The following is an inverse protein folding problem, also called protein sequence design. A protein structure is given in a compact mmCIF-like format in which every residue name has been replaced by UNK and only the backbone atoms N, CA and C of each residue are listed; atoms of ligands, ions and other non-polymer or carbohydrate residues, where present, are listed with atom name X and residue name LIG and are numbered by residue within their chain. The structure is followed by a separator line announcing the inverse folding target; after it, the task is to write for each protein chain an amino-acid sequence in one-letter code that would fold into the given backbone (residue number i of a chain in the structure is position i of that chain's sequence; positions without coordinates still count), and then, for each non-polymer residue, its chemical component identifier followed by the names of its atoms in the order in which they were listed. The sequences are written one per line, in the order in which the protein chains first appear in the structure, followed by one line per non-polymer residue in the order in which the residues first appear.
data_IF_074736510419
#
_entry.id   IF_074736510419
#
_cell.length_a   1.000
_cell.length_b   1.000
_cell.length_c   1.000
_cell.angle_alpha   90.00
_cell.angle_beta   90.00
_cell.angle_gamma   90.00
#
_symmetry.space_group_name_H-M   'P 1'
#
loop_
_entity.id
_entity.type
_entity.pdbx_description
1 polymer ?
#
# COMPACT_ATOMS: atom_id res chain seq x y z
N UNK A 1 -10.30 1.93 19.33
CA UNK A 1 -9.22 2.47 18.70
C UNK A 1 -8.04 2.57 19.96
N UNK A 2 -7.31 1.76 19.05
CA UNK A 2 -5.71 2.13 19.57
C UNK A 2 -5.65 3.39 19.82
N UNK A 3 -4.53 4.46 20.08
CA UNK A 3 -4.01 5.82 20.10
C UNK A 3 -3.13 5.02 18.92
N UNK A 4 -3.12 5.33 17.83
CA UNK A 4 -1.77 5.15 17.40
C UNK A 4 -0.67 6.00 17.20
N UNK A 5 0.61 5.34 17.56
CA UNK A 5 1.47 6.85 18.03
C UNK A 5 1.84 7.53 16.87
N UNK A 6 2.04 8.92 16.95
CA UNK A 6 3.11 9.64 16.64
C UNK A 6 4.20 8.91 15.46
N UNK A 7 4.09 9.78 14.23
CA UNK A 7 4.82 8.78 13.15
C UNK A 7 5.86 9.30 13.76
N UNK A 8 6.47 10.47 14.28
CA UNK A 8 7.99 10.88 15.38
C UNK A 8 8.11 9.57 15.80
N UNK A 9 7.25 9.05 16.35
CA UNK A 9 7.81 8.20 17.52
C UNK A 9 8.14 6.20 16.62
N UNK A 10 7.86 6.21 16.12
CA UNK A 10 7.90 5.45 14.98
C UNK A 10 8.92 4.75 13.92
N UNK A 11 9.07 6.53 13.49
CA UNK A 11 9.98 6.33 12.45
C UNK A 11 11.59 6.35 13.63
N UNK A 12 11.59 7.41 14.70
CA UNK A 12 12.58 7.41 15.90
C UNK A 12 13.14 8.65 15.07
N UNK A 13 12.75 10.07 14.49
CA UNK A 13 13.93 10.88 13.80
C UNK A 13 12.47 12.10 13.91
N UNK A 14 13.61 13.36 13.82
CA UNK A 14 12.41 14.17 13.31
C UNK A 14 13.33 15.10 12.17
N UNK A 15 13.95 14.54 11.52
CA UNK A 15 14.48 14.82 10.30
C UNK A 15 13.18 15.08 9.25
N UNK A 16 13.12 16.34 8.80
CA UNK A 16 11.95 16.41 7.60
C UNK A 16 11.43 15.09 6.22
N UNK A 17 12.94 15.17 6.07
CA UNK A 17 13.06 13.97 5.23
C UNK A 17 13.28 12.50 5.45
N UNK A 18 12.35 11.58 5.03
CA UNK A 18 13.05 10.08 5.78
C UNK A 18 12.71 9.47 4.50
N UNK A 19 13.78 8.42 4.24
CA UNK A 19 13.97 7.54 2.60
C UNK A 19 13.46 5.90 3.59
N UNK A 20 12.68 5.50 3.10
CA UNK A 20 11.94 4.13 3.37
C UNK A 20 12.68 3.36 2.25
N UNK A 21 13.97 2.10 2.63
CA UNK A 21 14.21 0.99 2.18
C UNK A 21 12.80 0.12 1.60
N UNK A 22 12.21 -0.63 0.87
CA UNK A 22 11.45 -1.27 0.73
C UNK A 22 11.99 -2.05 -0.63
N UNK A 23 12.91 -3.53 -0.30
CA UNK A 23 13.72 -4.37 -2.01
C UNK A 23 12.35 -4.60 -2.78
N UNK A 24 11.29 -5.00 -2.17
CA UNK A 24 10.16 -4.82 -3.12
C UNK A 24 10.00 -4.21 -4.00
N UNK A 25 10.29 -3.13 -4.58
CA UNK A 25 9.87 -2.35 -5.09
C UNK A 25 10.60 -2.76 -6.57
N UNK A 26 12.09 -3.37 -6.27
CA UNK A 26 13.15 -3.62 -7.12
C UNK A 26 12.75 -4.96 -8.14
N UNK A 27 11.54 -5.42 -7.77
CA UNK A 27 10.76 -6.71 -8.63
C UNK A 27 10.36 -6.96 -9.90
N UNK A 28 10.91 -5.39 -10.89
CA UNK A 28 10.28 -4.79 -11.96
C UNK A 28 10.49 -5.57 -13.19
N UNK A 29 11.00 -7.15 -13.08
CA UNK A 29 11.53 -7.96 -13.95
C UNK A 29 9.50 -8.84 -14.18
N UNK A 30 8.93 -9.70 -14.98
CA UNK A 30 7.98 -9.89 -14.89
C UNK A 30 6.96 -10.39 -14.44
N UNK A 31 7.68 -10.15 -13.18
CA UNK A 31 6.67 -10.74 -11.77
C UNK A 31 6.80 -9.71 -10.53
N UNK A 32 6.81 -8.06 -11.06
CA UNK A 32 7.01 -7.59 -10.11
C UNK A 32 5.53 -7.77 -9.52
N UNK A 33 5.78 -7.54 -7.81
CA UNK A 33 4.22 -7.63 -7.25
C UNK A 33 4.45 -6.56 -5.94
N UNK A 34 3.45 -6.30 -5.21
CA UNK A 34 3.40 -5.54 -3.81
C UNK A 34 3.77 -4.60 -3.86
N UNK A 35 4.06 -3.72 -4.46
CA UNK A 35 4.80 -2.17 -4.57
C UNK A 35 3.67 -1.45 -3.92
N UNK A 36 2.70 -1.40 -3.57
CA UNK A 36 1.60 -0.25 -3.15
C UNK A 36 1.59 -0.85 -1.34
N UNK A 37 2.16 -2.03 -0.92
CA UNK A 37 2.15 -2.84 0.08
C UNK A 37 2.39 -1.96 1.52
N UNK A 38 3.48 -0.68 1.59
CA UNK A 38 3.48 -0.15 2.63
C UNK A 38 3.00 0.98 2.26
N UNK A 39 1.97 1.51 1.53
CA UNK A 39 0.68 2.57 1.93
C UNK A 39 -0.32 2.73 2.84
N UNK A 40 -0.37 1.14 3.52
CA UNK A 40 -1.90 0.95 4.56
C UNK A 40 -0.70 1.05 5.67
N UNK A 41 0.42 0.57 5.74
CA UNK A 41 1.38 1.32 7.00
C UNK A 41 1.48 2.74 6.96
N UNK A 42 1.43 3.81 5.97
CA UNK A 42 1.59 5.01 6.19
C UNK A 42 0.56 5.42 6.41
N UNK A 43 -0.54 5.23 5.63
CA UNK A 43 -2.26 5.78 6.19
C UNK A 43 -2.71 5.33 7.77
N UNK A 44 -2.44 4.29 7.82
CA UNK A 44 -2.53 4.23 9.45
C UNK A 44 -1.59 5.51 10.00
N UNK A 45 -0.56 5.79 9.70
CA UNK A 45 0.31 6.80 10.39
C UNK A 45 -0.46 8.08 10.43
N UNK A 46 -1.62 8.41 9.31
CA UNK A 46 -2.03 9.80 9.20
C UNK A 46 -1.70 10.38 7.91
N UNK A 47 -0.97 9.80 7.24
CA UNK A 47 -0.43 10.00 5.96
C UNK A 47 -1.15 9.19 4.79
N UNK A 48 -1.64 9.88 4.00
CA UNK A 48 -2.71 9.53 3.17
C UNK A 48 -2.30 10.20 1.47
N UNK A 49 -1.21 11.34 1.56
CA UNK A 49 -1.36 12.00 0.18
C UNK A 49 -0.14 11.18 -0.27
N UNK A 50 -0.10 10.25 -1.23
CA UNK A 50 0.95 9.10 -2.07
C UNK A 50 1.10 9.58 -3.22
N UNK A 51 2.34 9.85 -3.85
CA UNK A 51 2.81 9.83 -5.31
C UNK A 51 3.15 8.52 -5.28
N UNK A 52 2.99 8.11 -6.75
CA UNK A 52 3.42 7.00 -7.43
C UNK A 52 2.94 7.19 -8.98
N UNK A 53 4.01 5.98 -9.47
CA UNK A 53 3.72 5.82 -10.80
C UNK A 53 2.68 5.30 -11.80
N UNK A 54 1.71 5.70 -12.58
CA UNK A 54 0.54 4.75 -12.92
C UNK A 54 0.42 3.55 -13.33
N UNK A 55 1.73 3.21 -13.52
CA UNK A 55 1.86 1.49 -13.94
C UNK A 55 1.81 0.99 -12.56
N UNK A 56 1.61 1.32 -11.05
CA UNK A 56 1.67 0.75 -10.50
C UNK A 56 -0.28 0.61 -10.22
N UNK A 57 -0.77 1.63 -10.51
CA UNK A 57 -2.21 2.07 -10.35
C UNK A 57 -3.41 1.36 -11.20
N UNK A 58 -3.64 0.01 -10.84
CA UNK A 58 -4.38 -0.57 -11.54
C UNK A 58 -6.24 -0.44 -11.27
N UNK A 59 -6.48 0.99 -11.29
CA UNK A 59 -7.90 1.48 -10.53
C UNK A 59 -7.98 1.11 -9.23
N UNK A 60 -7.60 -0.01 -8.60
CA UNK A 60 -8.27 -0.77 -7.52
C UNK A 60 -7.10 -0.47 -6.27
N UNK A 61 -7.66 0.05 -5.59
CA UNK A 61 -7.31 0.74 -4.29
C UNK A 61 -7.54 -0.75 -3.28
N UNK A 62 -6.71 -0.68 -2.13
CA UNK A 62 -6.89 -1.78 -1.00
C UNK A 62 -7.38 -1.10 -0.07
N UNK A 63 -7.11 0.36 0.07
CA UNK A 63 -7.50 1.39 1.52
C UNK A 63 -7.55 2.40 0.54
N UNK A 64 -8.36 3.42 0.87
CA UNK A 64 -8.63 4.91 0.27
C UNK A 64 -7.58 5.79 0.65
N UNK A 65 -6.33 6.55 -0.56
CA UNK A 65 -5.87 7.56 -0.10
C UNK A 65 -5.60 8.17 -1.57
N UNK A 66 -5.33 9.62 -1.34
CA UNK A 66 -5.29 10.74 -2.53
C UNK A 66 -4.03 10.41 -2.94
N UNK A 67 -4.09 9.41 -4.24
CA UNK A 67 -3.06 9.67 -5.50
C UNK A 67 -2.70 10.73 -6.48
N UNK A 68 -1.34 10.63 -6.27
CA UNK A 68 -0.72 11.75 -7.49
C UNK A 68 0.24 11.02 -8.64
N UNK A 69 -0.34 10.70 -9.85
CA UNK A 69 0.43 10.45 -10.54
C UNK A 69 2.29 10.93 -10.79
N UNK A 70 3.28 10.05 -10.22
CA UNK A 70 4.38 10.89 -10.40
C UNK A 70 4.76 11.99 -11.80
N UNK A 71 4.09 11.17 -12.91
CA UNK A 71 4.44 11.35 -13.92
C UNK A 71 3.60 13.27 -13.99
N UNK A 72 2.53 13.11 -13.65
CA UNK A 72 1.57 14.43 -13.93
C UNK A 72 2.43 15.68 -13.32
N UNK A 73 2.22 15.25 -11.79
CA UNK A 73 2.64 16.34 -10.81
C UNK A 73 4.22 17.01 -11.14
N UNK A 74 4.79 15.89 -11.96
CA UNK A 74 6.56 16.25 -12.24
C UNK A 74 6.88 17.40 -12.88
N UNK A 75 5.61 18.38 -13.20
CA UNK A 75 5.68 20.15 -13.42
C UNK A 75 5.16 20.78 -12.44
N UNK A 76 4.50 20.32 -11.35
CA UNK A 76 3.32 21.27 -10.22
C UNK A 76 3.89 20.47 -8.58
N UNK A 77 4.91 20.34 -8.75
CA UNK A 77 5.61 19.63 -7.02
C UNK A 77 4.51 20.53 -6.47
N UNK A 78 4.61 21.81 -6.00
CA UNK A 78 4.09 23.02 -5.02
C UNK A 78 2.36 22.55 -5.19
N UNK A 79 1.68 22.04 -6.29
CA UNK A 79 0.36 21.27 -5.89
C UNK A 79 0.18 20.75 -4.73
N UNK A 80 0.72 19.91 -4.45
CA UNK A 80 1.10 18.81 -3.49
C UNK A 80 1.55 19.10 -2.09
N UNK A 81 0.21 18.55 -1.12
CA UNK A 81 0.61 19.12 0.43
C UNK A 81 0.97 17.78 1.56
N UNK A 82 2.12 18.25 2.14
CA UNK A 82 2.45 17.50 3.14
C UNK A 82 1.67 17.27 4.46
N UNK A 83 1.98 16.10 5.49
CA UNK A 83 2.85 15.20 4.62
C UNK A 83 2.59 13.86 3.67
N UNK A 84 3.76 13.71 3.20
CA UNK A 84 3.51 13.02 1.75
C UNK A 84 4.31 11.62 1.79
N UNK A 85 3.96 10.80 1.08
CA UNK A 85 4.82 9.55 0.82
C UNK A 85 4.88 9.23 -1.01
N UNK A 86 5.93 9.19 -0.79
CA UNK A 86 6.60 9.07 -2.78
C UNK A 86 7.01 7.76 -3.24
N UNK A 87 6.55 7.09 -3.75
CA UNK A 87 6.65 5.34 -3.93
C UNK A 87 7.73 5.29 -5.48
N UNK A 88 9.01 5.07 -5.78
CA UNK A 88 9.58 5.32 -6.72
C UNK A 88 10.80 4.13 -6.68
N UNK A 89 11.61 4.24 -7.93
CA UNK A 89 12.83 3.23 -7.75
C UNK A 89 14.21 4.42 -8.24
N UNK A 90 15.37 3.40 -8.05
CA UNK A 90 16.35 4.31 -8.62
C UNK A 90 16.42 4.34 -10.08
N UNK A 91 15.59 3.23 -10.41
CA UNK A 91 15.34 3.49 -12.37
C UNK A 91 14.74 4.08 -12.42
N UNK A 92 13.07 4.45 -11.55
CA UNK A 92 11.48 5.37 -11.53
C UNK A 92 12.81 6.67 -11.93
N UNK A 93 13.67 7.02 -10.84
CA UNK A 93 14.36 8.44 -10.93
C UNK A 93 15.04 8.72 -12.24
N UNK A 94 16.01 7.67 -12.65
CA UNK A 94 16.42 8.01 -13.58
C UNK A 94 15.93 6.99 -15.09
N UNK A 95 15.32 6.83 -15.30
CA UNK A 95 14.32 6.66 -16.76
C UNK A 95 13.39 7.04 -16.93
N UNK A 96 12.67 7.37 -15.94
CA UNK A 96 11.20 8.04 -16.08
C UNK A 96 11.21 9.21 -15.10
N UNK A 97 11.98 9.85 -15.67
CA UNK A 97 12.31 11.83 -15.21
C UNK A 97 12.10 12.04 -13.75
N UNK A 98 12.26 11.13 -12.71
CA UNK A 98 11.24 11.67 -11.37
C UNK A 98 12.18 12.56 -10.58
N UNK A 99 13.58 12.67 -11.24
CA UNK A 99 14.82 13.18 -10.51
C UNK A 99 13.84 14.33 -10.25
N UNK A 100 13.22 15.54 -11.30
CA UNK A 100 13.25 16.77 -10.48
C UNK A 100 12.10 17.15 -10.02
N UNK A 101 11.03 15.85 -9.75
CA UNK A 101 10.35 15.75 -8.93
C UNK A 101 10.65 15.31 -7.14
N UNK A 102 11.65 14.16 -6.91
CA UNK A 102 12.08 14.22 -6.38
C UNK A 102 13.20 15.66 -5.37
N UNK A 103 13.81 16.09 -6.19
CA UNK A 103 14.50 16.96 -5.99
C UNK A 103 13.62 18.33 -4.86
N UNK A 104 12.47 18.57 -6.17
CA UNK A 104 11.64 19.83 -5.52
C UNK A 104 11.37 19.23 -4.31
N UNK A 105 10.76 18.51 -3.76
CA UNK A 105 10.14 17.89 -2.80
C UNK A 105 10.69 17.74 -1.68
N UNK A 106 12.87 17.30 -2.07
CA UNK A 106 13.51 17.29 -1.00
C UNK A 106 13.64 18.62 -0.54
N UNK A 107 13.64 19.85 -1.39
CA UNK A 107 14.26 20.98 -0.95
C UNK A 107 13.15 21.67 0.11
N UNK A 108 11.41 21.45 -0.78
CA UNK A 108 10.33 21.68 -0.16
C UNK A 108 10.06 21.61 1.41
N UNK A 109 10.75 20.33 1.66
CA UNK A 109 10.52 19.40 2.78
C UNK A 109 11.55 19.72 4.26
N UNK A 110 12.75 20.45 3.56
CA UNK A 110 13.47 21.12 4.27
C UNK A 110 13.32 22.82 4.53
N UNK A 111 12.44 23.20 3.42
CA UNK A 111 12.19 25.21 3.83
C UNK A 111 10.79 24.80 4.58
N UNK A 112 9.88 24.04 4.33
CA UNK A 112 8.76 24.03 4.98
C UNK A 112 8.40 23.19 6.71
N UNK A 113 9.89 22.68 6.66
CA UNK A 113 9.76 21.50 7.33
C UNK A 113 8.55 20.84 7.64
N UNK A 114 8.02 20.42 7.29
CA UNK A 114 7.24 19.17 6.56
C UNK A 114 7.92 17.96 6.03
N UNK A 115 6.71 16.68 6.36
CA UNK A 115 7.07 15.44 6.55
C UNK A 115 7.38 15.04 4.87
N UNK A 116 8.64 14.50 4.46
CA UNK A 116 8.27 14.02 2.97
C UNK A 116 9.06 12.83 3.53
N UNK A 117 8.57 11.35 3.40
CA UNK A 117 8.65 10.25 3.07
C UNK A 117 8.78 9.24 1.54
N UNK A 118 10.12 9.40 1.08
CA UNK A 118 10.59 8.69 0.16
C UNK A 118 11.22 7.33 0.32
N UNK A 119 9.80 6.21 -0.51
CA UNK A 119 10.20 5.63 -0.37
C UNK A 119 10.80 4.71 -1.52
N UNK A 120 12.02 3.74 -1.73
CA UNK A 120 12.48 3.97 -2.76
C UNK A 120 13.22 1.96 -2.57
N UNK A 121 13.45 1.56 -3.57
CA UNK A 121 14.38 -0.31 -3.68
C UNK A 121 15.74 0.37 -2.84
N UNK A 122 16.52 1.43 -2.56
CA UNK A 122 17.76 1.81 -2.15
C UNK A 122 17.87 2.71 -0.76
N UNK A 123 18.72 2.20 -0.01
CA UNK A 123 19.05 2.72 0.61
C UNK A 123 19.57 4.85 0.68
N UNK A 124 20.06 4.70 -0.76
CA UNK A 124 20.94 5.82 -0.67
C UNK A 124 20.90 6.31 -2.51
N UNK A 125 19.24 6.65 -2.48
CA UNK A 125 18.83 7.18 -4.19
C UNK A 125 19.83 8.29 -4.22
N UNK A 126 19.69 8.02 -5.51
CA UNK A 126 20.79 9.23 -6.18
C UNK A 126 20.12 9.89 -7.57
N UNK A 127 20.38 11.15 -7.71
CA UNK A 127 19.72 12.28 -8.26
C UNK A 127 21.09 12.80 -9.58
N UNK A 128 21.63 12.53 -10.28
CA UNK A 128 23.06 12.24 -11.18
C UNK A 128 22.55 13.81 -11.67
N UNK A 129 21.34 14.53 -12.41
CA UNK A 129 21.49 15.68 -12.30
C UNK A 129 21.72 17.01 -11.70
N UNK A 130 21.30 16.68 -10.47
CA UNK A 130 21.44 17.70 -9.54
C UNK A 130 22.49 17.24 -8.48
N UNK A 131 23.29 16.00 -8.72
CA UNK A 131 24.33 15.37 -7.61
C UNK A 131 25.66 15.54 -8.59
N UNK A 132 26.50 16.88 -8.71
CA UNK A 132 27.33 17.07 -9.88
C UNK A 132 28.52 15.81 -9.86
N UNK A 133 28.70 15.12 -8.06
CA UNK A 133 30.21 14.53 -7.98
C UNK A 133 29.65 13.21 -8.10
N UNK A 134 30.20 12.39 -8.77
CA UNK A 134 30.13 11.29 -9.16
C UNK A 134 29.63 9.93 -7.54
N UNK A 135 28.80 9.34 -7.73
CA UNK A 135 28.87 8.62 -6.54
C UNK A 135 28.11 9.01 -5.11
N UNK A 136 27.77 10.29 -5.03
CA UNK A 136 26.71 11.36 -3.89
C UNK A 136 25.34 10.46 -4.42
N UNK A 137 24.80 10.41 -3.95
CA UNK A 137 23.31 10.31 -2.87
C UNK A 137 22.73 11.28 -2.35
N UNK A 138 21.33 11.11 -2.41
CA UNK A 138 20.65 12.29 -1.29
C UNK A 138 21.01 12.14 -0.11
N UNK A 139 21.27 11.22 0.57
CA UNK A 139 22.03 11.20 1.75
C UNK A 139 23.00 11.66 2.45
N UNK A 140 23.92 12.40 1.20
CA UNK A 140 25.12 12.73 1.50
C UNK A 140 24.79 14.61 1.43
N UNK A 141 23.97 14.80 0.71
CA UNK A 141 23.14 15.99 0.60
C UNK A 141 22.40 16.62 1.39
N UNK A 142 21.60 15.84 1.98
CA UNK A 142 20.27 16.47 2.47
C UNK A 142 19.98 15.83 3.71
N UNK A 143 19.83 16.76 4.68
CA UNK A 143 19.53 16.00 5.91
C UNK A 143 18.12 14.95 6.23
N UNK A 144 18.84 13.87 6.27
CA UNK A 144 17.81 12.81 5.79
C UNK A 144 17.61 11.54 6.85
N UNK A 145 16.91 10.80 7.64
CA UNK A 145 16.89 9.75 7.91
C UNK A 145 16.38 8.94 7.45
N UNK A 146 17.31 7.50 7.48
CA UNK A 146 17.40 6.16 6.36
C UNK A 146 16.76 5.80 7.27
N UNK A 147 15.78 4.28 7.03
CA UNK A 147 14.76 3.41 7.72
C UNK A 147 14.74 1.82 6.51
N UNK A 148 14.53 0.98 7.05
CA UNK A 148 14.15 -0.14 6.80
C UNK A 148 12.80 -0.68 6.48
N UNK A 149 11.66 -0.53 5.79
CA UNK A 149 10.31 -0.89 5.96
C UNK A 149 10.04 -2.25 6.60
N UNK A 150 10.83 -3.03 6.27
CA UNK A 150 11.08 -4.76 7.02
C UNK A 150 11.06 -4.68 8.45
N UNK A 151 11.98 -3.60 8.59
CA UNK A 151 12.80 -3.23 9.87
C UNK A 151 11.30 -2.69 10.95
N UNK A 152 10.73 -1.55 10.00
CA UNK A 152 9.70 -0.97 10.38
C UNK A 152 8.33 -1.50 11.21
N UNK A 153 8.12 -2.19 9.75
CA UNK A 153 6.90 -3.06 9.50
C UNK A 153 6.77 -3.90 10.89
N UNK A 154 7.86 -4.96 10.68
CA UNK A 154 7.66 -5.78 11.65
C UNK A 154 7.71 -5.20 13.35
N UNK A 155 7.89 -4.48 13.59
CA UNK A 155 8.24 -3.40 14.90
C UNK A 155 6.82 -2.84 15.25
N UNK A 156 6.61 -2.03 14.39
CA UNK A 156 4.77 -2.43 14.46
C UNK A 156 3.88 -2.68 14.47
N UNK A 157 4.09 -4.07 13.41
CA UNK A 157 3.19 -5.26 14.05
C UNK A 157 3.43 -6.04 15.00
N UNK A 158 4.39 -6.29 15.69
CA UNK A 158 5.12 -6.50 17.08
C UNK A 158 4.56 -5.87 18.17
N UNK A 159 4.66 -4.47 18.08
CA UNK A 159 3.84 -3.85 19.20
C UNK A 159 2.39 -3.17 19.07
N UNK A 160 1.70 -3.16 17.83
CA UNK A 160 0.90 -2.43 17.70
C UNK A 160 -0.63 -3.37 17.25
N UNK A 161 -0.52 -4.16 16.69
CA UNK A 161 -1.01 -5.17 15.83
C UNK A 161 -1.43 -6.88 16.29
N UNK A 162 -2.41 -7.30 17.07
CA UNK A 162 -2.57 -8.73 17.34
C UNK A 162 -3.59 -10.01 16.12
N UNK A 163 -2.22 -9.27 15.41
CA UNK A 163 -2.55 -10.12 13.58
C UNK A 163 -1.99 -11.79 14.14
N UNK A 164 -3.07 -12.84 13.51
CA UNK A 164 -2.63 -14.22 13.40
C UNK A 164 -1.95 -14.65 12.43
N UNK A 165 -1.87 -13.71 11.54
CA UNK A 165 -0.78 -13.81 10.30
C UNK A 165 0.85 -13.50 10.51
N UNK A 166 1.73 -13.92 10.27
CA UNK A 166 3.07 -13.98 10.22
C UNK A 166 3.10 -13.12 9.42
N UNK A 167 4.20 -12.04 9.73
CA UNK A 167 5.14 -11.01 9.30
C UNK A 167 5.66 -11.69 7.97
N UNK A 168 6.35 -12.43 8.06
CA UNK A 168 6.81 -13.58 6.92
C UNK A 168 5.66 -13.40 5.38
N UNK A 169 4.82 -13.83 6.01
CA UNK A 169 3.63 -14.32 4.77
C UNK A 169 3.21 -12.44 3.86
N UNK A 170 2.82 -11.82 4.76
CA UNK A 170 3.31 -10.36 4.08
C UNK A 170 3.78 -9.51 5.04
N UNK A 171 3.94 -8.06 4.64
CA UNK A 171 4.26 -7.13 5.33
C UNK A 171 3.01 -5.66 4.91
N UNK A 172 2.15 -6.06 4.40
CA UNK A 172 0.98 -5.22 3.96
C UNK A 172 0.11 -5.38 5.18
N UNK A 173 -0.16 -3.94 5.67
CA UNK A 173 -0.80 -3.74 7.12
C UNK A 173 -2.41 -4.09 6.97
N UNK A 174 -2.92 -3.63 6.12
CA UNK A 174 -4.40 -4.20 5.18
C UNK A 174 -4.59 -5.83 5.53
N UNK A 175 -4.24 -6.35 5.44
CA UNK A 175 -3.98 -7.82 6.16
C UNK A 175 -3.78 -8.44 7.16
N UNK A 176 -3.06 -7.52 8.02
CA UNK A 176 -2.82 -7.71 8.91
C UNK A 176 -4.01 -7.36 10.07
N UNK A 177 -4.57 -6.03 9.99
CA UNK A 177 -5.36 -5.70 10.18
C UNK A 177 -6.67 -6.18 10.40
N UNK A 178 -7.46 -6.95 8.88
CA UNK A 178 -8.15 -8.14 8.51
C UNK A 178 -7.91 -9.21 9.03
N UNK A 179 -6.87 -9.73 9.70
CA UNK A 179 -6.94 -10.85 10.38
C UNK A 179 -6.79 -10.85 11.98
N UNK A 180 -6.12 -9.71 12.65
CA UNK A 180 -6.71 -8.96 14.32
C UNK A 180 -8.06 -8.79 14.31
N UNK A 181 -8.49 -8.50 13.30
CA UNK A 181 -10.34 -8.02 13.35
C UNK A 181 -10.86 -9.61 13.03
N UNK A 182 -10.56 -10.28 12.01
CA UNK A 182 -11.24 -11.72 12.26
C UNK A 182 -10.71 -12.82 13.73
N UNK A 183 -9.67 -12.41 14.22
CA UNK A 183 -9.00 -13.37 15.52
C UNK A 183 -10.01 -12.94 16.45
N UNK A 184 -10.54 -10.99 16.75
CA UNK A 184 -11.80 -10.93 17.58
C UNK A 184 -12.75 -11.37 17.61
N UNK A 185 -13.08 -12.19 16.24
CA UNK A 185 -14.37 -12.52 16.50
C UNK A 185 -14.26 -14.01 16.05
N UNK A 186 -13.72 -14.57 16.30
CA UNK A 186 -13.58 -16.06 16.32
C UNK A 186 -13.76 -16.81 14.55
N UNK A 187 -13.38 -15.69 13.96
CA UNK A 187 -13.62 -16.15 12.85
C UNK A 187 -11.92 -16.84 11.91
N UNK A 188 -11.76 -17.05 10.61
CA UNK A 188 -10.58 -17.37 10.22
C UNK A 188 -9.25 -16.44 10.05
N UNK A 189 -8.48 -16.69 10.66
CA UNK A 189 -7.47 -15.32 10.46
C UNK A 189 -5.60 -16.18 10.35
N UNK A 190 -5.32 -16.87 9.40
CA UNK A 190 -4.43 -17.54 10.03
C UNK A 190 -3.66 -17.11 8.89
N UNK A 191 -4.15 -17.34 7.59
CA UNK A 191 -3.55 -17.06 6.22
C UNK A 191 -4.71 -15.86 5.50
N UNK A 192 -4.10 -15.52 4.06
CA UNK A 192 -4.29 -14.59 3.52
C UNK A 192 -5.76 -15.71 2.55
N UNK A 193 -5.86 -16.02 2.51
CA UNK A 193 -7.12 -17.56 1.96
C UNK A 193 -8.25 -16.94 3.03
N UNK A 194 -7.76 -17.79 4.00
CA UNK A 194 -8.77 -17.73 5.53
C UNK A 194 -8.91 -16.03 5.96
N UNK A 195 -8.80 -15.49 5.49
CA UNK A 195 -9.35 -13.57 5.85
C UNK A 195 -10.18 -12.99 4.74
N UNK A 196 -10.12 -14.11 3.35
CA UNK A 196 -10.61 -13.93 2.45
C UNK A 196 -12.18 -15.07 2.39
N UNK A 197 -12.38 -15.51 2.79
CA UNK A 197 -12.89 -16.55 2.97
C UNK A 197 -14.59 -15.67 3.58
N UNK A 198 -15.27 -15.29 2.71
CA UNK A 198 -16.63 -14.55 2.68
C UNK A 198 -17.41 -15.02 3.58
N UNK A 199 -17.93 -16.50 3.36
CA UNK A 199 -18.68 -17.23 3.98
C UNK A 199 -18.53 -16.97 5.38
N UNK A 200 -16.89 -16.99 5.94
CA UNK A 200 -16.92 -17.01 7.38
C UNK A 200 -16.56 -15.56 8.01
N UNK A 201 -16.07 -14.34 6.98
CA UNK A 201 -15.50 -13.14 7.13
C UNK A 201 -16.70 -12.30 8.24
N UNK A 202 -16.73 -12.04 9.53
CA UNK A 202 -17.34 -11.16 10.41
C UNK A 202 -17.43 -9.65 9.22
N UNK A 203 -18.86 -9.36 10.49
CA UNK A 203 -19.55 -8.18 9.48
C UNK A 203 -18.90 -6.51 8.96
N UNK A 204 -18.47 -6.68 10.39
CA UNK A 204 -17.18 -4.93 10.66
C UNK A 204 -15.82 -5.43 9.56
N UNK A 205 -15.53 -6.61 9.13
CA UNK A 205 -14.37 -6.85 8.49
C UNK A 205 -13.53 -6.09 7.16
N UNK A 206 -12.27 -5.16 7.31
CA UNK A 206 -12.08 -4.50 6.25
C UNK A 206 -12.39 -5.13 4.80
N UNK A 207 -12.16 -6.18 5.01
CA UNK A 207 -11.85 -7.39 3.53
C UNK A 207 -13.28 -7.05 2.45
N UNK A 208 -14.73 -6.80 2.93
CA UNK A 208 -16.03 -6.05 2.29
C UNK A 208 -15.62 -5.37 1.57
N UNK A 209 -14.89 -4.36 2.17
CA UNK A 209 -14.69 -2.65 1.05
C UNK A 209 -14.32 -3.64 -0.57
N UNK A 210 -13.04 -4.14 -0.63
CA UNK A 210 -13.10 -4.73 -2.31
C UNK A 210 -13.79 -5.18 -2.68
N UNK A 211 -15.05 -5.78 -1.96
CA UNK A 211 -16.00 -6.71 -2.84
C UNK A 211 -16.83 -5.11 -3.40
N UNK A 212 -16.95 -4.17 -2.49
CA UNK A 212 -17.99 -3.05 -2.86
C UNK A 212 -17.47 -2.62 -4.10
N UNK A 213 -16.06 -1.92 -3.80
CA UNK A 213 -15.24 -1.52 -5.22
C UNK A 213 -15.74 -2.07 -6.18
N UNK A 214 -15.36 -3.22 -6.61
CA UNK A 214 -15.59 -4.32 -7.88
C UNK A 214 -17.07 -3.90 -8.25
N UNK A 215 -17.93 -3.89 -7.38
CA UNK A 215 -19.14 -3.53 -7.96
C UNK A 215 -19.09 -2.25 -8.10
N UNK A 216 -19.31 -1.13 -7.42
CA UNK A 216 -19.08 0.18 -7.76
C UNK A 216 -18.35 0.73 -9.26
N UNK A 217 -17.18 0.06 -9.47
CA UNK A 217 -16.42 0.30 -10.58
C UNK A 217 -16.13 -0.52 -11.85
N UNK A 218 -16.01 -1.76 -11.22
CA UNK A 218 -16.45 -2.92 -12.46
C UNK A 218 -17.34 -4.07 -13.38
N UNK A 219 -18.37 -3.23 -13.34
CA UNK A 219 -19.11 -3.80 -13.65
C UNK A 219 -19.23 -3.82 -15.21
N UNK A 220 -18.91 -3.11 -15.91
CA UNK A 220 -18.99 -2.99 -17.73
C UNK A 220 -18.17 -3.93 -18.33
N UNK A 221 -17.42 -4.61 -17.56
CA UNK A 221 -16.45 -5.69 -18.60
C UNK A 221 -17.13 -6.96 -17.77
N UNK A 222 -18.40 -7.29 -17.08
CA UNK A 222 -18.57 -8.77 -16.85
C UNK A 222 -18.57 -10.02 -17.78
N UNK A 223 -17.63 -10.07 -19.12
CA UNK A 223 -17.42 -11.23 -19.97
C UNK A 223 -15.90 -11.73 -20.14
N UNK A 224 -16.06 -12.79 -20.19
CA UNK A 224 -15.01 -13.69 -19.04
C UNK A 224 -13.38 -12.98 -18.57
N UNK A 225 -12.52 -13.77 -17.82
CA UNK A 225 -11.45 -13.25 -17.31
C UNK A 225 -11.50 -12.70 -16.22
N UNK A 226 -13.02 -12.27 -15.12
CA UNK A 226 -13.14 -11.36 -14.20
C UNK A 226 -12.24 -11.65 -13.25
N UNK A 227 -11.69 -12.82 -13.21
CA UNK A 227 -11.03 -13.38 -11.73
C UNK A 227 -9.14 -12.63 -12.13
N UNK A 228 -8.97 -12.81 -13.55
CA UNK A 228 -7.72 -12.16 -13.93
C UNK A 228 -7.68 -10.77 -13.59
N UNK A 229 -8.80 -10.20 -13.85
CA UNK A 229 -9.13 -8.51 -13.57
C UNK A 229 -9.07 -8.49 -12.01
N UNK A 230 -9.51 -9.12 -11.31
CA UNK A 230 -9.35 -9.37 -9.86
C UNK A 230 -7.87 -9.44 -9.44
N UNK A 231 -7.01 -10.23 -9.97
CA UNK A 231 -5.59 -10.77 -9.79
C UNK A 231 -5.06 -9.59 -10.03
N UNK A 232 -5.33 -8.91 -11.41
CA UNK A 232 -4.34 -8.05 -12.22
C UNK A 232 -4.75 -6.72 -11.15
N UNK A 233 -5.56 -6.66 -10.62
CA UNK A 233 -5.94 -4.90 -9.49
C UNK A 233 -5.20 -5.81 -8.47
N UNK A 234 -5.09 -6.96 -7.79
CA UNK A 234 -4.30 -6.89 -6.47
C UNK A 234 -3.06 -6.93 -6.19
N UNK A 235 -2.52 -7.17 -7.96
CA UNK A 235 -0.72 -7.73 -8.29
C UNK A 235 -0.17 -6.76 -7.49
N UNK A 236 -0.29 -4.85 -7.38
CA UNK A 236 0.10 -4.32 -6.80
C UNK A 236 0.11 -3.77 -5.50
N UNK A 237 -0.53 -4.56 -4.51
CA UNK A 237 -1.15 -4.65 -2.82
C UNK A 237 -0.43 -6.18 -2.28
N UNK A 238 -0.34 -7.29 -3.19
CA UNK A 238 -0.12 -8.66 -3.05
C UNK A 238 1.05 -9.37 -2.94
N UNK A 239 1.85 -10.27 -2.41
CA UNK A 239 3.33 -10.58 -2.03
C UNK A 239 2.60 -12.13 -2.41
N UNK A 240 3.93 -12.55 -3.39
CA UNK A 240 3.70 -13.72 -4.42
C UNK A 240 3.06 -15.03 -3.53
N UNK A 241 1.94 -16.03 -4.51
CA UNK A 241 1.58 -16.92 -4.35
C UNK A 241 0.04 -16.99 -3.62
N UNK A 242 -0.49 -16.33 -3.13
CA UNK A 242 -1.65 -16.31 -2.68
C UNK A 242 -2.75 -15.03 -3.06
N UNK A 243 -2.50 -14.23 -4.42
CA UNK A 243 -3.33 -13.52 -5.08
C UNK A 243 -4.12 -14.11 -6.06
N UNK A 244 -4.03 -14.97 -6.34
CA UNK A 244 -5.00 -16.40 -7.33
C UNK A 244 -6.14 -16.90 -6.46
N UNK A 245 -5.84 -17.36 -5.21
CA UNK A 245 -7.06 -17.74 -4.27
C UNK A 245 -7.65 -16.71 -3.28
N UNK A 246 -6.97 -15.44 -3.32
CA UNK A 246 -7.99 -14.15 -3.08
C UNK A 246 -9.08 -13.88 -3.85
N UNK A 247 -8.17 -13.91 -5.01
CA UNK A 247 -9.12 -13.37 -6.40
C UNK A 247 -10.43 -14.24 -6.73
N UNK A 248 -9.89 -15.93 -6.25
CA UNK A 248 -11.18 -16.61 -6.57
C UNK A 248 -12.21 -16.54 -5.69
N UNK A 249 -11.13 -16.33 -3.99
CA UNK A 249 -12.54 -16.23 -2.71
C UNK A 249 -13.15 -14.82 -3.48
N UNK A 250 -12.93 -14.03 -3.28
CA UNK A 250 -13.86 -12.63 -4.06
C UNK A 250 -14.45 -12.84 -5.15
N UNK A 251 -14.27 -13.50 -6.49
CA UNK A 251 -15.07 -13.85 -7.36
C UNK A 251 -16.06 -14.70 -7.03
N UNK A 252 -16.06 -16.03 -5.79
CA UNK A 252 -16.91 -16.70 -5.77
C UNK A 252 -18.18 -15.99 -4.95
N UNK A 253 -17.99 -14.87 -3.83
CA UNK A 253 -18.50 -14.08 -3.74
C UNK A 253 -19.07 -12.72 -4.00
N UNK A 254 -18.36 -12.34 -4.90
CA UNK A 254 -19.20 -11.50 -6.19
C UNK A 254 -20.32 -12.32 -6.62
N UNK A 255 -20.25 -13.70 -7.80
CA UNK A 255 -20.91 -14.25 -8.19
C UNK A 255 -22.37 -14.93 -7.17
N UNK A 256 -21.77 -15.23 -6.06
CA UNK A 256 -23.23 -15.52 -4.77
C UNK A 256 -23.62 -14.28 -4.73
N UNK A 257 -23.36 -12.71 -4.89
CA UNK A 257 -24.37 -11.81 -4.62
C UNK A 257 -24.69 -11.06 -6.18
N UNK A 258 -24.77 -11.98 -7.35
CA UNK A 258 -25.61 -11.61 -8.72
C UNK A 258 -24.34 -10.29 -8.82
N UNK A 259 -23.32 -10.10 -8.27
CA UNK A 259 -22.63 -8.69 -8.71
C UNK A 259 -23.33 -7.54 -8.49
N UNK A 260 -24.44 -7.78 -7.15
CA UNK A 260 -25.29 -6.38 -6.58
C UNK A 260 -24.90 -6.08 -5.17
N UNK A 261 -25.14 -4.87 -5.34
CA UNK A 261 -24.52 -4.05 -3.79
C UNK A 261 -25.64 -4.34 -3.10
N UNK A 262 -26.83 -4.59 -3.35
CA UNK A 262 -28.16 -5.01 -1.94
C UNK A 262 -27.75 -6.21 -1.64
N UNK A 263 -27.42 -7.20 -2.46
CA UNK A 263 -27.18 -8.46 -2.32
C UNK A 263 -25.83 -8.66 -1.03
N UNK A 264 -24.51 -8.24 -1.40
CA UNK A 264 -23.53 -8.11 -0.70
C UNK A 264 -24.07 -7.70 -0.01
N UNK A 265 -24.82 -6.35 0.71
CA UNK A 265 -25.10 -6.09 1.51
C UNK A 265 -25.89 -6.92 2.63
N UNK A 266 -26.46 -7.70 2.03
CA UNK A 266 -27.70 -8.51 2.50
C UNK A 266 -26.72 -9.83 3.42
N UNK A 267 -25.83 -10.24 2.41
CA UNK A 267 -24.63 -11.75 2.48
C UNK A 267 -23.78 -10.90 3.98
N UNK A 268 -23.35 -9.90 3.71
CA UNK A 268 -22.61 -9.09 4.79
C UNK A 268 -23.02 -9.16 6.11
N UNK A 269 -24.69 -8.85 6.01
CA UNK A 269 -25.40 -9.09 7.23
C UNK A 269 -25.78 -10.52 7.48
N UNK A 270 -25.17 -10.95 6.94
CA UNK A 270 -26.09 -12.57 7.39
C UNK A 270 -25.33 -13.46 8.52
N UNK A 271 -25.83 -13.76 9.49
CA UNK A 271 -24.90 -14.21 10.35
C UNK A 271 -23.55 -15.46 9.32
N UNK A 272 -22.91 -15.50 9.82
CA UNK A 272 -21.72 -16.64 9.08
C UNK A 272 -21.82 -17.89 9.42
N UNK A 273 -22.74 -18.47 10.47
CA UNK A 273 -23.26 -19.50 10.68
C UNK A 273 -24.39 -19.93 9.58
N UNK A 274 -25.17 -19.24 8.97
CA UNK A 274 -26.48 -19.33 7.82
C UNK A 274 -26.24 -19.10 6.54
N UNK A 275 -24.41 -18.82 6.51
CA UNK A 275 -24.27 -18.35 5.07
C UNK A 275 -24.15 -19.26 3.83
#
# INVERSE_FOLDING_TARGET
MANTPPIEDILQTTAPTVIIRDPQLQKRAQHARAQLRSIPFFDELGVNTVIHADVYDNDFKLIDYTHHSSQDISAAADSVEFPLVHITTQQGLQEYGEENLVHELLERSVEEQERYILVTDTTSPRLPTYMPKPGRSVVDDYDVAVKDYETLSNRYLEDYVDSALPASTTRNLHYHRASEYHKHHDAPADSLESIYDYTRAPTGSPVWESLYYFIEHDLENVLNDYSERIRDALRSWTERGETQKIANQMLDALRRCDFEKAQLEDYQQTNPNLR
#
